data_IF_056248566507
#
_entry.id   IF_056248566507
#
_cell.length_a   1.000
_cell.length_b   1.000
_cell.length_c   1.000
_cell.angle_alpha   90.00
_cell.angle_beta   90.00
_cell.angle_gamma   90.00
#
_symmetry.space_group_name_H-M   'P 1'
#
loop_
_entity.id
_entity.type
_entity.pdbx_description
1 polymer ?
#
# COMPACT_ATOMS: atom_id res chain seq x y z
N UNK A 1 -58.33 -1.47 28.73
CA UNK A 1 -57.79 -0.29 27.48
C UNK A 1 -57.41 -1.11 26.63
N UNK A 2 -56.84 -1.81 25.35
CA UNK A 2 -55.67 -2.30 24.72
C UNK A 2 -54.98 -1.63 23.67
N UNK A 3 -53.66 -1.61 23.73
CA UNK A 3 -53.30 -0.82 22.34
C UNK A 3 -52.85 -1.55 21.30
N UNK A 4 -53.31 -0.65 20.30
CA UNK A 4 -53.32 -1.20 19.03
C UNK A 4 -51.89 -1.46 18.51
N UNK A 5 -51.79 -2.12 17.66
CA UNK A 5 -50.39 -2.93 17.65
C UNK A 5 -49.96 -2.08 16.26
N UNK A 6 -48.36 -1.99 16.30
CA UNK A 6 -47.55 -1.07 15.17
C UNK A 6 -47.52 -1.05 14.12
N UNK A 7 -47.85 -0.63 13.01
CA UNK A 7 -47.99 -0.71 11.80
C UNK A 7 -46.93 -1.14 10.86
N UNK A 8 -46.63 -2.36 9.89
CA UNK A 8 -45.67 -2.76 9.37
C UNK A 8 -44.94 -2.16 8.23
N UNK A 9 -43.61 -2.47 8.21
CA UNK A 9 -42.52 -1.81 7.70
C UNK A 9 -42.73 -1.48 6.06
N UNK A 10 -42.31 -0.26 5.82
CA UNK A 10 -42.02 0.13 4.46
C UNK A 10 -41.36 -1.06 3.62
N UNK A 11 -41.65 -1.25 2.35
CA UNK A 11 -41.01 -2.19 1.03
C UNK A 11 -39.69 -1.22 1.00
N UNK A 12 -38.55 -1.81 0.41
CA UNK A 12 -37.41 -1.49 -0.10
C UNK A 12 -37.72 -0.91 -1.66
N UNK A 13 -37.06 -0.07 -1.76
CA UNK A 13 -36.74 0.96 -3.04
C UNK A 13 -35.99 0.04 -3.98
N UNK A 14 -36.66 0.52 -5.68
CA UNK A 14 -36.31 -0.49 -7.01
C UNK A 14 -35.44 -0.12 -6.84
N UNK A 15 -34.33 -1.14 -7.97
CA UNK A 15 -32.87 -1.09 -8.02
C UNK A 15 -32.53 -0.35 -9.51
N UNK A 16 -31.43 0.59 -9.22
CA UNK A 16 -31.67 1.86 -10.72
C UNK A 16 -31.32 0.63 -11.65
N UNK A 17 -31.52 1.37 -12.91
CA UNK A 17 -31.98 0.90 -14.42
C UNK A 17 -30.71 0.62 -14.63
N UNK A 18 -30.20 -0.70 -14.97
CA UNK A 18 -28.91 -1.00 -16.14
C UNK A 18 -28.46 0.31 -17.56
N UNK A 19 -27.76 0.64 -17.42
CA UNK A 19 -27.25 1.55 -18.41
C UNK A 19 -26.64 0.30 -19.70
N UNK A 20 -27.42 0.43 -20.78
CA UNK A 20 -26.73 -0.03 -21.85
C UNK A 20 -27.00 0.82 -23.36
N UNK A 21 -25.33 1.30 -23.64
CA UNK A 21 -25.08 2.14 -24.96
C UNK A 21 -25.49 1.19 -26.55
N UNK A 22 -26.29 1.77 -26.73
CA UNK A 22 -26.51 1.51 -28.04
C UNK A 22 -25.77 2.08 -28.92
N UNK A 23 -25.23 0.70 -29.75
CA UNK A 23 -24.49 1.66 -30.91
C UNK A 23 -24.81 1.52 -32.50
N UNK A 24 -25.22 2.80 -32.37
CA UNK A 24 -25.96 2.99 -33.54
C UNK A 24 -25.08 2.63 -35.09
N UNK A 25 -25.57 1.49 -36.13
CA UNK A 25 -24.78 1.27 -37.09
C UNK A 25 -25.39 2.56 -38.29
N UNK A 26 -24.75 3.05 -39.23
CA UNK A 26 -25.30 4.15 -39.78
C UNK A 26 -24.17 4.42 -41.33
N UNK A 27 -24.84 3.23 -42.35
CA UNK A 27 -24.16 3.19 -44.30
C UNK A 27 -23.76 4.64 -44.50
N UNK A 28 -23.08 5.17 -45.36
CA UNK A 28 -22.85 5.04 -46.54
C UNK A 28 -23.29 6.70 -46.86
N UNK A 29 -22.82 7.15 -48.17
CA UNK A 29 -23.07 7.59 -49.27
C UNK A 29 -21.41 8.12 -50.31
N UNK A 30 -21.34 7.24 -51.53
CA UNK A 30 -20.53 7.41 -52.34
C UNK A 30 -20.57 8.68 -52.85
N UNK A 31 -19.08 9.22 -53.78
CA UNK A 31 -18.77 8.78 -55.27
C UNK A 31 -17.90 9.97 -55.20
N UNK A 32 -16.63 9.19 -56.11
CA UNK A 32 -16.03 9.20 -57.68
C UNK A 32 -15.55 10.35 -58.32
N UNK A 33 -14.41 10.72 -58.34
CA UNK A 33 -13.49 9.82 -59.53
C UNK A 33 -12.09 10.78 -59.55
N UNK A 34 -10.78 10.06 -59.78
CA UNK A 34 -10.38 10.09 -61.04
C UNK A 34 -8.56 9.43 -61.09
N UNK A 35 -8.13 9.20 -61.86
CA UNK A 35 -7.17 8.15 -62.34
C UNK A 35 -5.86 8.89 -61.73
N UNK A 36 -4.53 8.32 -61.62
CA UNK A 36 -3.81 7.65 -62.83
C UNK A 36 -2.49 7.22 -62.02
N UNK A 37 -1.94 6.15 -62.92
CA UNK A 37 -0.39 5.90 -62.83
C UNK A 37 0.79 4.80 -61.15
N UNK A 38 1.19 3.71 -61.38
CA UNK A 38 2.09 3.25 -60.40
C UNK A 38 3.40 3.94 -59.95
N UNK A 39 3.19 4.36 -58.62
CA UNK A 39 4.38 4.54 -58.21
C UNK A 39 5.11 3.80 -56.99
N UNK A 40 6.71 3.55 -56.89
CA UNK A 40 6.99 2.63 -56.51
C UNK A 40 7.15 2.52 -55.01
N UNK A 41 7.31 1.15 -54.81
CA UNK A 41 7.84 0.35 -53.40
C UNK A 41 7.82 1.00 -52.40
N UNK A 42 6.87 1.42 -51.54
CA UNK A 42 7.66 2.32 -50.33
C UNK A 42 7.89 1.02 -49.30
N UNK A 43 8.78 0.40 -48.47
CA UNK A 43 8.67 -0.38 -47.67
C UNK A 43 8.12 -0.12 -46.57
N UNK A 44 7.68 -0.78 -45.72
CA UNK A 44 6.40 -0.88 -44.60
C UNK A 44 8.01 -0.82 -43.40
N UNK A 45 7.37 0.58 -42.87
CA UNK A 45 8.22 0.85 -41.57
C UNK A 45 7.15 0.10 -40.72
N UNK A 46 7.58 -1.33 -40.11
CA UNK A 46 7.07 -1.48 -38.64
C UNK A 46 7.73 -0.51 -37.95
N UNK A 47 7.05 0.24 -37.67
CA UNK A 47 7.83 1.06 -36.07
C UNK A 47 7.53 -0.10 -34.77
N UNK A 48 8.92 -0.11 -34.72
CA UNK A 48 9.19 -1.12 -33.32
C UNK A 48 8.34 -0.47 -31.94
N UNK A 49 7.27 -1.09 -31.96
CA UNK A 49 6.89 -0.84 -30.35
C UNK A 49 7.97 -1.08 -29.66
N UNK A 50 8.53 0.00 -28.86
CA UNK A 50 9.65 -0.08 -28.00
C UNK A 50 8.59 -0.05 -26.60
N UNK A 51 8.52 -1.68 -26.45
CA UNK A 51 8.60 -1.89 -24.88
C UNK A 51 10.01 -1.07 -24.22
N UNK A 52 9.44 -0.59 -23.11
CA UNK A 52 10.65 -0.08 -22.48
C UNK A 52 11.02 -0.99 -21.37
N UNK A 53 11.56 -2.35 -21.74
CA UNK A 53 11.84 -3.56 -20.92
C UNK A 53 13.48 -3.10 -20.32
N UNK A 54 12.68 -2.52 -19.20
CA UNK A 54 14.08 -2.31 -17.96
C UNK A 54 15.70 -2.36 -18.54
N UNK A 55 15.59 -0.74 -18.27
CA UNK A 55 17.15 -0.75 -18.41
C UNK A 55 16.89 -0.54 -16.93
N UNK A 56 17.66 -1.70 -16.87
CA UNK A 56 18.09 -2.15 -15.11
C UNK A 56 19.27 -1.48 -15.09
N UNK A 57 19.12 0.12 -14.13
CA UNK A 57 19.62 0.93 -13.81
C UNK A 57 20.33 0.05 -12.67
N UNK A 58 21.87 -0.50 -12.66
CA UNK A 58 22.41 -0.33 -11.60
C UNK A 58 22.04 0.22 -10.88
N UNK A 59 21.36 0.93 -9.61
CA UNK A 59 21.46 1.43 -8.98
C UNK A 59 22.25 1.32 -7.74
N UNK A 60 23.58 2.48 -7.48
CA UNK A 60 24.47 2.44 -7.14
C UNK A 60 23.10 2.58 -5.91
N UNK A 61 23.02 1.77 -4.33
CA UNK A 61 22.82 1.52 -3.22
C UNK A 61 23.69 2.84 -3.17
N UNK A 62 22.78 4.20 -2.41
CA UNK A 62 23.25 5.24 -2.42
C UNK A 62 22.86 4.64 -0.47
N UNK A 63 24.47 4.15 0.19
CA UNK A 63 24.49 4.18 1.05
C UNK A 63 23.87 5.49 2.01
N UNK A 64 23.37 5.14 3.09
CA UNK A 64 22.97 6.28 4.24
C UNK A 64 23.49 6.33 5.53
N UNK A 65 23.53 7.17 6.71
CA UNK A 65 23.16 6.99 7.90
C UNK A 65 21.97 6.03 8.37
N UNK A 66 21.89 4.84 9.21
CA UNK A 66 20.85 4.57 9.73
C UNK A 66 20.08 5.45 10.13
N UNK A 67 19.10 5.80 10.05
CA UNK A 67 18.35 6.47 11.09
C UNK A 67 17.17 6.31 12.12
N UNK A 68 17.82 4.62 12.69
CA UNK A 68 17.25 4.22 13.88
C UNK A 68 18.55 3.07 13.97
N UNK A 69 18.76 2.52 15.23
CA UNK A 69 19.68 1.36 15.83
C UNK A 69 19.27 0.15 14.88
N UNK A 70 17.66 -0.33 14.57
CA UNK A 70 16.88 -1.23 14.15
C UNK A 70 16.78 -1.25 12.36
N UNK A 71 17.71 0.20 11.79
CA UNK A 71 17.59 0.62 10.44
C UNK A 71 18.95 -0.01 10.13
N UNK A 72 19.08 -0.40 8.58
CA UNK A 72 20.26 -0.50 8.00
C UNK A 72 21.01 0.59 7.06
N UNK A 73 22.32 0.66 6.53
CA UNK A 73 22.75 1.61 5.54
C UNK A 73 22.01 1.45 3.97
N UNK A 74 21.25 1.16 3.99
CA UNK A 74 20.59 1.11 2.93
C UNK A 74 19.09 1.77 3.59
N UNK A 75 18.61 2.71 2.14
CA UNK A 75 17.10 3.15 2.67
C UNK A 75 16.02 1.81 2.84
N UNK A 76 15.35 2.69 3.89
CA UNK A 76 14.16 1.84 3.96
C UNK A 76 14.34 0.22 4.00
N UNK A 77 15.51 -0.06 4.94
CA UNK A 77 16.02 -1.88 4.91
C UNK A 77 15.89 -1.80 6.27
N UNK A 78 15.43 -2.60 7.19
CA UNK A 78 15.70 -3.08 8.45
C UNK A 78 16.24 -4.37 9.04
N UNK A 79 17.13 -4.88 9.81
CA UNK A 79 17.68 -5.71 10.19
C UNK A 79 16.81 -7.14 10.25
N UNK A 80 17.48 -8.26 10.40
CA UNK A 80 16.01 -9.21 10.48
C UNK A 80 16.19 -9.58 11.41
N UNK A 81 14.73 -9.90 12.26
CA UNK A 81 14.36 -10.34 13.54
C UNK A 81 15.42 -11.19 14.60
N UNK A 82 15.87 -11.90 14.06
CA UNK A 82 17.24 -12.78 14.57
C UNK A 82 18.36 -11.94 14.99
N UNK A 83 18.88 -11.08 13.71
CA UNK A 83 19.69 -9.43 13.94
C UNK A 83 19.27 -8.99 15.71
N UNK A 84 18.03 -8.46 15.49
CA UNK A 84 17.44 -7.09 16.06
C UNK A 84 17.44 -7.83 17.53
N UNK A 85 16.92 -9.16 17.79
CA UNK A 85 16.92 -9.83 19.08
C UNK A 85 18.41 -9.71 19.71
N UNK A 86 19.51 -10.58 19.08
CA UNK A 86 21.03 -10.49 19.31
C UNK A 86 21.55 -9.59 19.43
N UNK A 87 21.65 -8.51 19.23
CA UNK A 87 21.55 -6.94 19.58
C UNK A 87 20.77 -6.46 20.90
N UNK A 88 19.83 -6.84 21.50
CA UNK A 88 19.29 -6.67 22.54
C UNK A 88 17.75 -6.02 22.29
N UNK A 89 17.35 -5.52 21.01
CA UNK A 89 15.86 -4.51 20.78
C UNK A 89 15.23 -5.58 20.81
N UNK A 90 14.22 -5.30 21.55
CA UNK A 90 12.98 -6.10 22.00
C UNK A 90 11.89 -5.58 21.78
N UNK A 91 11.62 -4.36 21.75
CA UNK A 91 10.86 -3.16 21.63
C UNK A 91 11.47 -1.99 20.71
N UNK A 92 10.53 -2.03 19.51
CA UNK A 92 9.91 -0.52 18.98
C UNK A 92 9.63 0.67 18.97
N UNK A 93 10.47 2.15 19.44
CA UNK A 93 9.29 2.94 19.92
C UNK A 93 9.33 3.82 18.84
N UNK A 94 8.11 4.59 18.77
CA UNK A 94 7.62 5.42 17.84
C UNK A 94 7.09 6.57 18.54
N UNK A 95 7.21 7.91 17.79
CA UNK A 95 5.95 9.18 18.12
C UNK A 95 5.25 9.22 17.74
N UNK A 96 3.72 9.41 18.59
CA UNK A 96 2.37 9.28 17.82
C UNK A 96 2.05 10.72 18.38
N UNK A 97 0.87 11.49 17.82
CA UNK A 97 -0.05 12.53 18.04
C UNK A 97 -1.50 12.24 17.73
N UNK A 98 -1.86 12.44 19.06
CA UNK A 98 -3.29 11.81 19.57
C UNK A 98 -4.59 12.87 18.39
N UNK A 99 -5.41 12.25 18.01
CA UNK A 99 -6.16 13.36 16.91
C UNK A 99 -7.19 14.24 17.12
N UNK A 100 -7.13 14.31 19.10
CA UNK A 100 -8.66 14.37 19.92
C UNK A 100 -7.64 15.37 21.01
N UNK A 101 -6.77 15.51 21.49
CA UNK A 101 -6.53 15.81 22.84
C UNK A 101 -4.96 16.44 21.94
N UNK A 102 -4.83 16.44 20.96
CA UNK A 102 -3.17 17.00 20.05
C UNK A 102 -2.01 16.64 21.41
N UNK A 103 -1.92 15.66 22.49
CA UNK A 103 -0.52 15.54 22.79
C UNK A 103 0.04 14.57 22.01
N UNK A 104 1.38 15.04 22.49
CA UNK A 104 2.20 14.05 21.79
C UNK A 104 3.47 13.20 22.45
N UNK A 105 3.56 12.39 21.95
CA UNK A 105 4.35 11.17 22.68
C UNK A 105 5.02 10.13 22.56
N UNK A 106 5.89 9.40 22.91
CA UNK A 106 6.43 8.49 22.57
C UNK A 106 5.63 7.12 22.86
N UNK A 107 5.35 5.94 22.42
CA UNK A 107 5.23 4.60 23.00
C UNK A 107 6.22 3.66 21.67
N UNK A 108 5.59 2.20 22.30
CA UNK A 108 6.49 1.30 21.97
C UNK A 108 5.68 0.00 21.33
N UNK A 109 6.44 -0.53 20.79
CA UNK A 109 5.64 -2.27 20.67
C UNK A 109 6.91 -3.01 20.86
N UNK A 110 6.56 -4.22 21.14
CA UNK A 110 7.11 -5.29 21.90
C UNK A 110 7.01 -6.44 20.30
N UNK A 111 8.80 -6.27 19.89
CA UNK A 111 9.03 -6.40 18.27
C UNK A 111 8.50 -8.30 18.17
N UNK A 112 8.85 -8.87 18.68
CA UNK A 112 8.39 -10.58 18.73
C UNK A 112 6.91 -10.69 18.41
N UNK A 113 6.15 -10.20 19.50
CA UNK A 113 4.73 -10.29 19.58
C UNK A 113 4.18 -9.90 19.01
N UNK A 114 4.27 -8.64 18.35
CA UNK A 114 3.66 -7.56 17.19
C UNK A 114 4.49 -7.98 15.95
N UNK A 115 5.01 -8.56 15.50
CA UNK A 115 5.96 -9.11 14.36
C UNK A 115 5.07 -10.46 14.33
N UNK A 116 5.00 -11.58 15.42
CA UNK A 116 4.43 -12.68 15.19
C UNK A 116 2.47 -12.39 15.20
N UNK A 117 1.93 -11.29 15.31
CA UNK A 117 0.64 -10.87 15.26
C UNK A 117 0.60 -10.35 13.37
N UNK A 118 1.27 -9.58 13.02
CA UNK A 118 1.30 -9.58 11.74
C UNK A 118 1.47 -10.64 10.82
N UNK A 119 2.51 -11.35 11.07
CA UNK A 119 3.20 -12.38 10.33
C UNK A 119 1.78 -13.21 10.21
N UNK A 120 0.98 -13.88 11.10
CA UNK A 120 -0.11 -14.95 11.41
C UNK A 120 -1.39 -14.35 10.70
N UNK A 121 -1.37 -13.23 10.71
CA UNK A 121 -2.62 -12.57 9.81
C UNK A 121 -1.95 -12.54 8.54
N UNK A 122 -0.95 -12.14 8.25
CA UNK A 122 -0.74 -12.40 6.40
C UNK A 122 -0.61 -13.49 6.14
N UNK A 123 -0.12 -14.74 6.84
CA UNK A 123 -0.19 -15.94 6.43
C UNK A 123 -1.92 -16.55 6.56
N UNK A 124 -3.18 -16.54 7.73
CA UNK A 124 -4.14 -16.53 7.03
C UNK A 124 -4.98 -16.05 6.49
N UNK A 125 -4.75 -14.58 6.03
CA UNK A 125 -5.36 -13.89 4.58
C UNK A 125 -4.90 -13.83 3.24
N UNK A 126 -3.52 -14.42 3.10
CA UNK A 126 -2.53 -13.70 2.02
C UNK A 126 -3.28 -14.30 0.43
N UNK A 127 -3.79 -15.56 0.81
CA UNK A 127 -4.33 -16.11 -0.40
C UNK A 127 -5.66 -15.46 -0.88
N UNK A 128 -6.48 -14.62 0.04
CA UNK A 128 -8.03 -14.03 -0.56
C UNK A 128 -7.28 -12.32 -0.53
N UNK A 129 -5.99 -11.89 -0.54
CA UNK A 129 -5.95 -10.38 -0.45
C UNK A 129 -5.33 -10.20 -2.12
N UNK A 130 -5.12 -11.08 -3.07
CA UNK A 130 -5.03 -10.93 -4.43
C UNK A 130 -4.28 -9.80 -4.91
N UNK A 131 -2.76 -9.97 -4.09
CA UNK A 131 -2.28 -8.42 -4.03
C UNK A 131 -2.75 -7.15 -3.91
N UNK A 132 -3.45 -7.16 -2.82
CA UNK A 132 -4.16 -5.70 -2.40
C UNK A 132 -4.30 -6.06 -0.97
N UNK A 133 -3.71 -4.57 -0.38
CA UNK A 133 -3.88 -4.84 1.44
C UNK A 133 -5.40 -4.41 1.33
N UNK A 134 -5.78 -5.78 2.54
CA UNK A 134 -7.21 -5.14 2.84
C UNK A 134 -7.50 -4.15 3.77
N UNK A 135 -8.89 -4.07 4.07
CA UNK A 135 -9.48 -2.62 4.35
C UNK A 135 -8.84 -1.92 5.45
N UNK A 136 -9.06 -3.14 6.64
CA UNK A 136 -8.16 -3.02 7.74
C UNK A 136 -6.85 -2.31 7.81
N UNK A 137 -6.00 -2.65 6.74
CA UNK A 137 -4.35 -1.69 6.65
C UNK A 137 -4.99 -0.48 5.80
N UNK A 138 -5.74 -0.64 4.72
CA UNK A 138 -6.72 0.95 4.20
C UNK A 138 -6.83 1.84 5.22
N UNK A 139 -7.27 1.48 6.37
CA UNK A 139 -7.80 2.00 7.63
C UNK A 139 -7.25 1.96 8.45
N UNK A 140 -5.63 1.93 9.53
CA UNK A 140 -5.42 1.11 10.33
C UNK A 140 -6.16 1.70 11.68
N UNK A 141 -6.73 0.49 12.06
CA UNK A 141 -6.99 0.74 13.77
C UNK A 141 -5.67 1.28 14.04
N UNK A 142 -5.69 2.47 15.00
CA UNK A 142 -4.92 3.49 15.76
C UNK A 142 -4.96 3.10 17.31
N UNK A 143 -3.73 3.03 17.97
CA UNK A 143 -3.90 2.74 19.29
C UNK A 143 -4.73 3.88 20.25
N UNK A 144 -5.16 3.85 21.19
CA UNK A 144 -6.12 4.04 22.30
C UNK A 144 -4.76 5.46 22.86
N UNK A 145 -5.50 6.67 22.96
CA UNK A 145 -4.76 8.10 23.60
C UNK A 145 -4.17 7.17 24.68
N UNK A 146 -3.16 7.14 25.45
CA UNK A 146 -2.98 7.86 26.98
C UNK A 146 -2.70 8.40 28.03
N UNK A 147 -3.43 9.99 27.40
CA UNK A 147 -3.88 10.86 27.70
C UNK A 147 -4.79 11.53 28.30
N UNK A 148 -5.96 10.69 27.04
CA UNK A 148 -7.50 11.29 26.65
C UNK A 148 -8.35 9.76 26.60
N UNK A 149 -7.19 8.51 26.78
CA UNK A 149 -7.94 7.38 26.91
C UNK A 149 -9.26 7.51 25.15
N UNK A 150 -9.30 8.22 24.26
CA UNK A 150 -9.97 8.13 23.17
C UNK A 150 -9.06 7.34 22.19
N UNK A 151 -10.41 6.03 22.13
CA UNK A 151 -10.12 4.57 21.61
C UNK A 151 -9.49 5.26 19.68
N UNK A 152 -8.90 4.58 18.85
CA UNK A 152 -8.47 4.85 17.47
C UNK A 152 -8.17 6.45 17.02
N UNK A 153 -7.21 6.72 17.98
CA UNK A 153 -6.82 8.25 18.28
C UNK A 153 -5.50 8.58 18.37
N UNK A 154 -4.51 7.46 18.19
CA UNK A 154 -3.07 8.01 18.47
C UNK A 154 -2.37 7.53 17.19
N UNK A 155 -2.41 8.99 15.98
CA UNK A 155 -1.92 8.75 14.82
C UNK A 155 -0.67 8.60 15.00
N UNK A 156 0.65 7.43 13.78
CA UNK A 156 1.91 7.96 14.21
C UNK A 156 2.50 9.37 13.33
N UNK A 157 3.45 10.09 13.93
CA UNK A 157 4.23 11.16 13.21
C UNK A 157 5.29 10.59 12.50
N UNK A 158 4.37 10.82 11.10
CA UNK A 158 5.86 10.44 9.73
C UNK A 158 6.52 11.33 9.67
N UNK A 159 7.82 10.94 9.53
CA UNK A 159 8.82 11.97 9.11
C UNK A 159 8.86 12.56 7.07
N UNK A 160 8.83 14.11 7.58
CA UNK A 160 8.68 14.58 6.10
C UNK A 160 9.78 13.81 4.90
N UNK A 161 10.78 13.81 5.57
CA UNK A 161 12.14 13.07 5.20
C UNK A 161 11.79 11.37 5.05
N UNK A 162 11.85 10.67 3.72
CA UNK A 162 11.58 9.60 3.59
C UNK A 162 12.56 8.43 4.32
N UNK A 163 13.91 9.06 4.31
CA UNK A 163 14.85 8.52 4.79
C UNK A 163 14.88 8.05 6.02
N UNK A 164 13.74 8.78 6.75
CA UNK A 164 13.95 9.09 8.22
C UNK A 164 12.70 8.47 8.69
N UNK A 165 11.60 7.42 7.83
CA UNK A 165 10.46 6.99 8.14
C UNK A 165 10.85 5.56 9.07
N UNK A 166 10.16 5.56 10.03
CA UNK A 166 10.51 4.17 10.94
C UNK A 166 9.88 3.18 10.72
N UNK A 167 10.06 2.63 9.70
CA UNK A 167 9.02 1.32 8.73
C UNK A 167 8.73 0.40 9.24
N UNK A 168 9.57 -0.08 11.06
CA UNK A 168 9.27 -1.35 11.41
C UNK A 168 8.20 -0.59 12.59
N UNK A 169 8.41 0.65 13.29
CA UNK A 169 7.03 1.04 14.04
C UNK A 169 5.91 0.96 13.66
N UNK A 170 6.11 1.45 11.92
CA UNK A 170 4.60 1.60 11.70
C UNK A 170 3.70 0.03 11.30
N UNK A 171 4.99 -0.76 10.91
CA UNK A 171 4.91 -2.48 10.37
C UNK A 171 4.15 -2.79 11.71
N UNK A 172 4.88 -3.09 12.75
CA UNK A 172 4.53 -3.51 14.03
C UNK A 172 3.14 -3.18 14.69
N UNK A 173 2.68 -1.86 14.45
CA UNK A 173 1.34 -1.33 15.02
C UNK A 173 0.51 -1.57 14.01
N UNK A 174 0.92 -1.86 12.62
CA UNK A 174 -0.03 -2.32 11.58
C UNK A 174 -0.78 -0.98 10.79
N UNK A 175 0.05 -0.12 10.75
CA UNK A 175 -0.17 1.85 10.99
C UNK A 175 0.37 1.88 9.37
N UNK A 176 1.01 1.05 8.51
CA UNK A 176 1.23 1.50 7.12
C UNK A 176 0.52 2.27 6.24
N UNK A 177 -0.87 1.84 6.57
CA UNK A 177 -1.97 2.58 5.75
C UNK A 177 -1.71 4.11 6.16
N UNK A 178 -1.51 4.58 7.16
CA UNK A 178 -1.48 5.87 7.56
C UNK A 178 -0.10 6.84 6.46
N UNK A 179 0.73 6.34 6.04
CA UNK A 179 1.54 6.53 4.92
C UNK A 179 0.78 7.61 3.32
N UNK A 180 1.75 8.00 2.96
CA UNK A 180 1.24 8.51 1.58
C UNK A 180 1.44 7.75 0.70
N UNK A 181 1.26 7.98 -0.71
CA UNK A 181 1.33 7.31 -1.85
C UNK A 181 3.10 7.08 -2.30
N UNK A 182 3.53 8.14 -1.85
CA UNK A 182 4.80 8.95 -2.41
C UNK A 182 5.90 8.12 -1.32
N UNK A 183 5.29 7.91 -0.03
CA UNK A 183 6.43 7.42 0.96
C UNK A 183 6.06 5.63 0.94
N UNK A 184 4.93 5.12 0.43
CA UNK A 184 5.31 3.61 -0.01
C UNK A 184 5.87 3.23 -1.16
N UNK A 185 5.49 4.13 -2.13
CA UNK A 185 6.61 4.17 -3.23
C UNK A 185 8.04 4.43 -3.47
N UNK A 186 8.60 5.23 -2.13
CA UNK A 186 10.17 5.18 -1.75
C UNK A 186 10.28 3.71 -1.20
N UNK A 187 9.55 3.31 0.00
CA UNK A 187 10.04 2.04 0.47
C UNK A 187 9.92 0.57 -0.84
N UNK A 188 9.08 1.20 -1.82
CA UNK A 188 8.67 -0.09 -2.91
C UNK A 188 10.33 -0.09 -4.19
N UNK A 189 10.64 1.37 -3.91
CA UNK A 189 11.89 1.67 -4.79
C UNK A 189 12.97 1.17 -4.25
N UNK A 190 13.35 1.38 -3.00
CA UNK A 190 14.36 1.08 -2.47
C UNK A 190 14.36 -0.57 -1.90
N UNK A 191 13.78 -1.11 -1.78
CA UNK A 191 13.49 -3.05 -1.78
C UNK A 191 12.88 -3.68 -2.76
N UNK A 192 12.85 -2.75 -4.41
CA UNK A 192 13.05 -3.35 -5.12
C UNK A 192 11.80 -4.33 -5.89
N UNK A 193 10.54 -3.37 -4.95
CA UNK A 193 9.42 -3.67 -5.12
C UNK A 193 8.98 -3.11 -6.45
N UNK A 194 7.64 -3.70 -7.17
CA UNK A 194 7.16 -3.06 -8.24
C UNK A 194 6.49 -1.64 -7.71
N UNK A 195 6.32 -0.53 -7.99
CA UNK A 195 5.77 0.67 -7.79
C UNK A 195 4.94 1.48 -8.11
N UNK A 196 4.01 0.40 -9.33
CA UNK A 196 2.95 0.90 -9.97
C UNK A 196 1.42 0.33 -9.81
N UNK A 197 0.88 0.90 -9.06
CA UNK A 197 -0.55 0.32 -8.67
C UNK A 197 -1.08 1.88 -7.91
N UNK A 198 -2.65 1.23 -7.37
CA UNK A 198 -3.66 2.27 -6.55
C UNK A 198 -2.77 1.96 -5.13
N UNK A 199 -2.68 2.39 -4.43
CA UNK A 199 -2.31 2.36 -3.06
C UNK A 199 -2.50 0.81 -1.93
N UNK A 200 -3.69 0.28 -2.37
CA UNK A 200 -3.56 -0.66 -1.48
C UNK A 200 -2.56 -1.93 -1.76
N UNK A 201 -2.15 -2.09 -3.17
CA UNK A 201 -0.98 -2.62 -4.22
C UNK A 201 0.12 -2.28 -3.43
N UNK A 202 0.39 -0.98 -3.47
CA UNK A 202 1.79 -0.48 -3.05
C UNK A 202 2.02 -1.18 -1.33
N UNK A 203 0.86 -0.75 -0.79
CA UNK A 203 0.69 -0.84 0.44
C UNK A 203 0.90 -2.55 1.15
N UNK A 204 0.22 -3.41 0.11
CA UNK A 204 0.76 -4.95 0.23
C UNK A 204 1.98 -4.94 -0.18
N UNK A 205 2.49 -4.68 -1.15
CA UNK A 205 4.00 -4.68 -1.17
C UNK A 205 4.66 -4.52 -0.14
N UNK A 206 5.13 -3.48 0.65
CA UNK A 206 5.27 -2.88 1.77
C UNK A 206 5.41 -3.89 2.87
N UNK A 207 4.22 -4.12 3.37
CA UNK A 207 3.98 -4.95 4.64
C UNK A 207 4.79 -6.54 3.88
N UNK A 208 4.72 -7.48 2.98
CA UNK A 208 4.91 -8.36 2.82
C UNK A 208 6.84 -8.08 2.35
N UNK A 209 7.03 -7.03 1.66
CA UNK A 209 8.75 -6.51 1.79
C UNK A 209 9.39 -6.35 3.51
N UNK A 210 8.87 -5.92 4.31
CA UNK A 210 8.49 -6.12 5.63
C UNK A 210 8.76 -7.25 6.55
N UNK A 211 7.77 -7.77 6.11
CA UNK A 211 7.91 -9.30 6.30
C UNK A 211 9.20 -10.03 6.25
N UNK A 212 9.60 -9.84 4.84
CA UNK A 212 10.52 -10.75 4.64
C UNK A 212 12.08 -10.44 4.60
N UNK A 213 12.54 -8.79 5.14
CA UNK A 213 13.50 -8.23 5.83
C UNK A 213 13.39 -9.05 7.08
N UNK A 214 12.34 -9.07 8.25
CA UNK A 214 12.88 -9.66 9.52
C UNK A 214 12.71 -10.93 8.96
N UNK A 215 11.73 -11.72 8.52
CA UNK A 215 11.98 -13.20 8.24
C UNK A 215 11.95 -13.42 6.95
N UNK A 216 13.24 -13.76 6.29
CA UNK A 216 13.58 -14.40 4.79
C UNK A 216 12.67 -16.10 4.40
N UNK A 217 12.75 -16.44 5.56
CA UNK A 217 12.42 -18.17 5.41
C UNK A 217 10.48 -18.22 5.21
N UNK A 218 9.98 -17.02 5.83
CA UNK A 218 8.83 -17.29 6.51
C UNK A 218 7.98 -16.97 4.99
N UNK A 219 6.32 -17.81 4.99
CA UNK A 219 5.52 -17.57 4.01
C UNK A 219 4.65 -16.77 3.34
N UNK A 220 6.24 -14.96 3.18
CA UNK A 220 5.54 -13.88 3.02
C UNK A 220 5.81 -13.63 1.15
#
# INVERSE_FOLDING_TARGET
MSTPPPPPPPPPPPPPPLYIPTFVIGLSVSTLLDRQEPGPSRPSRTRPRCNPTQALHGGKSKVITPPYPWATNHPATVHSLYKLLSMGIHAIPGKVKCKRCESHYEMEFQLESKFTEVAAFITAKKSTMHDRAPREWMNPLLPTCRYCEQVNSAKPIIDRKKRKINWLFLFLGQMLGCCSMDQLKYFCKHTKNHRTGAKDRVLYLTYLGLCKQLDHTGPF
#
